data_IF_349633844640
#
_entry.id   IF_349633844640
#
_cell.length_a   1.000
_cell.length_b   1.000
_cell.length_c   1.000
_cell.angle_alpha   90.00
_cell.angle_beta   90.00
_cell.angle_gamma   90.00
#
_symmetry.space_group_name_H-M   'P 1'
#
loop_
_entity.id
_entity.type
_entity.pdbx_description
1 polymer ?
#
# COMPACT_ATOMS: atom_id res chain seq x y z
N UNK A 1 17.21 -15.90 -11.44
CA UNK A 1 16.81 -14.85 -10.56
C UNK A 1 16.06 -14.72 -9.67
N UNK A 2 15.97 -15.16 -8.41
CA UNK A 2 15.27 -15.21 -7.07
C UNK A 2 14.27 -13.95 -6.46
N UNK A 3 14.62 -12.89 -6.98
CA UNK A 3 14.06 -11.39 -6.52
C UNK A 3 13.58 -10.90 -8.22
N UNK A 4 12.39 -10.53 -8.03
CA UNK A 4 12.13 -9.59 -9.21
C UNK A 4 10.95 -8.17 -8.76
N UNK A 5 11.04 -7.67 -9.58
CA UNK A 5 11.22 -5.66 -8.87
C UNK A 5 9.88 -5.80 -9.91
N UNK A 6 8.83 -5.24 -8.88
CA UNK A 6 7.29 -4.86 -9.73
C UNK A 6 7.51 -3.28 -9.77
N UNK A 7 6.72 -2.77 -11.11
CA UNK A 7 6.90 -1.19 -11.01
C UNK A 7 6.07 -1.17 -12.07
N UNK A 8 3.89 -1.18 -11.83
CA UNK A 8 3.18 -1.07 -12.57
C UNK A 8 3.37 -0.01 -13.22
N UNK A 9 2.82 0.62 -14.74
CA UNK A 9 3.19 1.84 -15.38
C UNK A 9 2.32 3.00 -15.14
N UNK A 10 1.29 2.18 -14.47
CA UNK A 10 -0.37 2.73 -13.94
C UNK A 10 0.48 3.96 -12.87
N UNK A 11 1.28 3.50 -12.17
CA UNK A 11 1.78 4.46 -10.79
C UNK A 11 2.57 5.40 -11.52
N UNK A 12 3.12 5.93 -10.59
CA UNK A 12 4.38 6.80 -10.08
C UNK A 12 5.49 5.89 -10.53
N UNK A 13 6.79 7.02 -11.50
CA UNK A 13 8.30 5.98 -11.29
C UNK A 13 8.78 6.41 -10.10
N UNK A 14 9.04 5.25 -9.43
CA UNK A 14 10.00 5.34 -8.38
C UNK A 14 11.21 5.22 -8.46
N UNK A 15 11.70 5.23 -9.35
CA UNK A 15 12.99 5.17 -9.56
C UNK A 15 13.70 6.43 -9.23
N UNK A 16 13.42 7.99 -9.30
CA UNK A 16 14.02 8.94 -8.69
C UNK A 16 14.14 8.69 -7.53
N UNK A 17 13.01 8.09 -6.59
CA UNK A 17 12.85 8.09 -5.60
C UNK A 17 13.81 6.76 -4.97
N UNK A 18 14.31 5.90 -5.78
CA UNK A 18 14.85 4.66 -4.94
C UNK A 18 14.35 3.73 -4.99
N UNK A 19 12.73 3.65 -5.37
CA UNK A 19 12.16 2.48 -4.66
C UNK A 19 11.98 1.45 -6.26
N UNK A 20 11.47 0.23 -5.62
CA UNK A 20 10.19 -0.21 -6.69
C UNK A 20 9.06 -0.66 -5.74
N UNK A 21 7.61 -0.72 -6.31
CA UNK A 21 6.48 -0.52 -5.60
C UNK A 21 6.32 -1.76 -4.99
N UNK A 22 7.01 -3.30 -5.65
CA UNK A 22 7.34 -4.33 -5.07
C UNK A 22 8.16 -5.28 -5.32
N UNK A 23 8.62 -5.55 -4.38
CA UNK A 23 9.81 -7.15 -4.81
C UNK A 23 9.14 -8.53 -4.52
N UNK A 24 9.31 -9.25 -5.04
CA UNK A 24 8.92 -10.78 -4.54
C UNK A 24 10.05 -11.61 -4.49
N UNK A 25 10.02 -12.34 -3.67
CA UNK A 25 11.50 -13.05 -3.94
C UNK A 25 10.68 -14.66 -4.04
N UNK A 26 11.12 -14.85 -5.13
CA UNK A 26 10.70 -16.19 -5.75
C UNK A 26 11.00 -17.38 -5.08
N UNK A 27 11.97 -17.57 -4.27
CA UNK A 27 12.33 -18.95 -3.49
C UNK A 27 11.27 -19.29 -2.19
N UNK A 28 10.64 -17.69 -1.89
CA UNK A 28 9.83 -18.00 -0.79
C UNK A 28 8.35 -18.03 -0.95
N UNK A 29 8.18 -17.15 -2.22
CA UNK A 29 6.70 -16.61 -2.81
C UNK A 29 6.33 -15.50 -2.06
N UNK A 30 7.34 -14.81 -1.60
CA UNK A 30 6.84 -13.29 -0.58
C UNK A 30 7.06 -12.05 -1.54
N UNK A 31 5.98 -11.49 -1.37
CA UNK A 31 5.93 -10.29 -1.96
C UNK A 31 5.66 -9.07 -0.77
N UNK A 32 7.14 -7.91 -1.33
CA UNK A 32 6.88 -7.06 0.10
C UNK A 32 6.19 -5.90 -0.97
N UNK A 33 4.92 -5.15 -0.62
CA UNK A 33 4.70 -4.12 -0.98
C UNK A 33 5.12 -2.50 -0.29
N UNK A 34 5.86 -1.74 -1.40
CA UNK A 34 6.08 -0.53 -0.69
C UNK A 34 5.06 0.30 -0.14
N UNK A 35 5.39 1.36 0.57
CA UNK A 35 3.93 2.12 1.22
C UNK A 35 3.49 3.01 -0.07
N UNK A 36 1.90 2.34 -0.07
CA UNK A 36 1.39 3.20 -1.43
C UNK A 36 0.82 4.39 -0.81
N UNK A 37 0.77 5.26 -1.65
CA UNK A 37 -0.01 6.87 -1.04
C UNK A 37 -0.95 7.47 -2.15
N UNK A 38 -1.76 8.12 -2.12
CA UNK A 38 -3.13 8.38 -2.87
C UNK A 38 -1.88 9.46 -4.03
N UNK A 39 -1.25 9.17 -4.82
CA UNK A 39 -0.08 9.76 -5.76
C UNK A 39 -0.51 9.59 -7.08
N UNK A 40 -1.02 10.59 -8.23
CA UNK A 40 -0.96 10.40 -9.29
C UNK A 40 0.18 10.30 -10.26
N UNK A 41 0.64 9.78 -11.26
CA UNK A 41 1.93 9.49 -12.15
C UNK A 41 2.36 10.74 -12.04
N UNK A 42 2.38 11.72 -11.75
CA UNK A 42 3.01 13.12 -11.72
C UNK A 42 3.30 13.42 -10.48
N UNK A 43 3.36 12.25 -9.54
CA UNK A 43 3.40 12.66 -7.85
C UNK A 43 2.39 13.60 -7.20
N UNK A 44 1.57 14.23 -7.80
CA UNK A 44 0.34 14.65 -7.47
C UNK A 44 -0.68 13.89 -6.18
N UNK A 45 -0.84 14.73 -5.09
CA UNK A 45 -2.40 14.13 -4.38
C UNK A 45 -3.38 14.21 -4.75
N UNK A 46 -3.82 13.03 -5.07
CA UNK A 46 -5.33 13.17 -5.54
C UNK A 46 -6.63 13.77 -4.92
N UNK A 47 -6.36 13.45 -3.49
CA UNK A 47 -7.63 13.62 -2.86
C UNK A 47 -7.37 14.31 -1.89
N UNK A 48 -8.03 15.42 -1.32
CA UNK A 48 -7.42 16.09 -0.10
C UNK A 48 -7.99 15.65 1.31
N UNK A 49 -9.06 14.84 1.52
CA UNK A 49 -9.66 13.56 2.74
C UNK A 49 -9.07 12.93 2.82
N UNK A 50 -8.52 12.65 4.10
CA UNK A 50 -7.84 10.80 4.94
C UNK A 50 -8.41 9.61 4.25
N UNK A 51 -10.30 10.35 4.08
CA UNK A 51 -10.98 8.96 3.62
C UNK A 51 -10.85 8.42 2.41
N UNK A 52 -11.23 9.86 1.32
CA UNK A 52 -10.94 9.82 -0.13
C UNK A 52 -9.47 9.15 -0.53
N UNK A 53 -7.87 9.39 0.45
CA UNK A 53 -6.68 9.32 0.49
C UNK A 53 -6.65 7.75 0.98
N UNK A 54 -6.68 7.38 1.61
CA UNK A 54 -7.48 5.66 2.00
C UNK A 54 -7.56 4.97 0.82
N UNK A 55 -8.79 5.21 0.63
CA UNK A 55 -9.28 4.21 -0.53
C UNK A 55 -8.17 4.93 -1.57
N UNK A 56 -7.96 5.98 -2.49
CA UNK A 56 -6.79 5.49 -3.44
C UNK A 56 -5.63 5.04 -3.04
N UNK A 57 -5.14 4.73 -1.60
CA UNK A 57 -3.88 3.86 -1.29
C UNK A 57 -4.19 2.36 -1.53
N UNK A 58 -5.46 2.47 -1.00
CA UNK A 58 -5.53 0.99 -1.28
C UNK A 58 -6.02 0.89 -2.93
N UNK A 59 -6.78 1.12 -3.58
CA UNK A 59 -6.61 0.97 -5.46
C UNK A 59 -5.42 0.90 -5.33
N UNK A 60 -4.03 1.81 -5.24
CA UNK A 60 -3.01 1.31 -5.86
C UNK A 60 -2.02 0.13 -5.24
N UNK A 61 -2.26 -0.01 -3.80
CA UNK A 61 -1.90 -1.48 -3.32
C UNK A 61 -2.43 -2.49 -3.91
N UNK A 62 -4.19 -2.35 -4.56
CA UNK A 62 -4.58 -3.75 -5.11
C UNK A 62 -4.23 -3.76 -6.41
N UNK A 63 -3.10 -2.47 -7.44
CA UNK A 63 -2.74 -2.60 -8.52
C UNK A 63 -1.49 -3.24 -8.15
N UNK A 64 -0.53 -3.00 -7.30
CA UNK A 64 0.92 -3.33 -7.45
C UNK A 64 0.61 -4.96 -6.73
N UNK A 65 -0.50 -5.53 -6.23
CA UNK A 65 -0.65 -6.77 -5.92
C UNK A 65 -0.37 -7.71 -7.35
N UNK A 66 -1.73 -6.82 -8.03
CA UNK A 66 -2.06 -7.82 -9.36
C UNK A 66 -0.86 -8.09 -10.06
N UNK A 67 -0.45 -6.76 -10.25
CA UNK A 67 0.59 -6.67 -11.23
C UNK A 67 2.29 -7.54 -10.58
N UNK A 68 2.04 -8.23 -9.55
CA UNK A 68 3.05 -9.00 -9.03
C UNK A 68 2.49 -10.56 -8.67
N UNK A 69 1.38 -11.01 -9.31
CA UNK A 69 0.66 -12.09 -9.36
C UNK A 69 0.32 -12.51 -7.84
N UNK A 70 -0.19 -11.52 -7.13
CA UNK A 70 -0.75 -11.65 -6.00
C UNK A 70 -2.38 -11.47 -5.62
N UNK A 71 -2.55 -11.12 -4.73
CA UNK A 71 -3.96 -10.83 -4.05
C UNK A 71 -4.60 -10.68 -3.43
N UNK A 72 -5.93 -9.80 -2.53
CA UNK A 72 -6.47 -9.43 -1.70
C UNK A 72 -6.19 -10.45 -0.45
N UNK A 73 -6.41 -11.88 -1.28
CA UNK A 73 -6.41 -13.34 -0.55
C UNK A 73 -4.97 -13.53 0.36
N UNK A 74 -4.00 -13.13 -0.55
CA UNK A 74 -3.02 -13.53 -0.14
C UNK A 74 -2.14 -12.38 0.70
N UNK A 75 -2.76 -11.82 1.01
CA UNK A 75 -2.15 -10.73 1.91
C UNK A 75 -1.91 -11.27 3.57
N UNK A 76 -0.73 -11.06 3.66
CA UNK A 76 -0.14 -11.33 5.37
C UNK A 76 -0.39 -10.48 6.30
N UNK A 77 0.51 -9.56 5.67
CA UNK A 77 0.37 -8.48 6.99
C UNK A 77 0.09 -6.87 6.49
N UNK A 78 -0.70 -5.97 6.76
CA UNK A 78 -0.51 -4.44 6.71
C UNK A 78 -0.26 -3.64 7.55
N UNK A 79 0.63 -2.70 7.41
CA UNK A 79 0.62 -1.77 8.06
C UNK A 79 0.19 0.03 7.55
N UNK A 80 -0.30 0.44 8.29
CA UNK A 80 -1.35 1.68 8.16
C UNK A 80 -0.54 2.93 8.54
N UNK A 81 -0.03 3.67 8.07
CA UNK A 81 1.06 4.99 8.83
C UNK A 81 -0.29 6.26 8.52
N UNK A 82 -0.91 6.77 9.44
CA UNK A 82 -1.71 7.55 9.30
C UNK A 82 -0.84 9.37 10.40
N UNK A 83 -0.83 10.42 9.39
CA UNK A 83 -0.22 11.72 10.11
C UNK A 83 -1.33 12.07 10.82
N UNK A 84 -0.66 12.01 12.01
CA UNK A 84 -0.94 12.63 13.49
C UNK A 84 -1.46 11.27 14.57
N UNK A 85 -1.94 11.54 15.52
CA UNK A 85 -2.46 10.57 16.49
C UNK A 85 -3.53 9.48 15.74
N UNK A 86 -3.08 8.12 15.68
CA UNK A 86 -3.39 7.30 14.96
C UNK A 86 -5.24 7.02 15.64
N UNK A 87 -5.46 7.38 16.92
CA UNK A 87 -6.84 7.24 17.90
C UNK A 87 -7.52 8.25 17.15
N UNK A 88 -7.05 8.89 16.24
CA UNK A 88 -8.40 10.03 16.40
C UNK A 88 -8.59 9.63 14.75
N UNK A 89 -8.06 8.59 14.31
CA UNK A 89 -8.19 8.52 12.75
C UNK A 89 -8.30 7.21 12.29
N UNK A 90 -8.70 6.23 13.21
CA UNK A 90 -9.33 4.68 13.15
C UNK A 90 -10.43 4.66 12.45
N UNK A 91 -11.78 5.54 13.34
CA UNK A 91 -12.92 5.50 12.70
C UNK A 91 -13.28 5.84 11.37
N UNK A 92 -11.67 6.57 10.85
CA UNK A 92 -12.35 7.13 9.12
C UNK A 92 -11.48 5.66 8.41
N UNK A 93 -10.38 5.17 8.70
CA UNK A 93 -9.57 4.55 8.33
C UNK A 93 -9.66 3.09 8.34
N UNK A 94 -10.62 2.38 9.30
CA UNK A 94 -10.44 1.23 9.51
C UNK A 94 -12.11 0.37 8.63
N UNK A 95 -12.43 0.91 8.61
CA UNK A 95 -13.92 0.67 7.48
C UNK A 95 -13.31 0.42 6.06
N UNK A 96 -12.68 1.56 5.77
CA UNK A 96 -12.39 1.67 4.33
C UNK A 96 -11.28 0.38 4.22
N UNK A 97 -10.04 0.29 4.87
CA UNK A 97 -9.47 -0.77 4.98
C UNK A 97 -10.16 -2.06 5.04
N UNK A 98 -11.44 -2.62 5.79
CA UNK A 98 -12.12 -3.46 5.39
C UNK A 98 -12.83 -3.72 4.20
N UNK A 99 -13.50 -2.56 3.71
CA UNK A 99 -13.79 -2.55 2.22
C UNK A 99 -12.55 -3.19 1.34
N UNK A 100 -11.98 -2.77 1.70
CA UNK A 100 -10.90 -2.94 0.30
C UNK A 100 -9.72 -3.76 0.22
N UNK A 101 -9.37 -4.34 1.94
CA UNK A 101 -8.22 -4.91 1.79
C UNK A 101 -8.80 -6.15 2.76
N UNK A 102 -9.62 -5.78 4.07
CA UNK A 102 -10.04 -6.08 4.99
C UNK A 102 -10.14 -7.91 4.78
N UNK A 103 -10.86 -8.39 4.00
CA UNK A 103 -12.00 -9.35 3.99
C UNK A 103 -11.11 -10.73 4.31
N UNK A 104 -10.20 -11.06 3.80
CA UNK A 104 -9.34 -12.11 4.27
C UNK A 104 -8.54 -11.97 5.79
N UNK A 105 -8.51 -10.68 6.21
CA UNK A 105 -8.29 -10.61 7.57
C UNK A 105 -6.76 -10.99 7.89
N UNK A 106 -5.67 -9.88 6.82
CA UNK A 106 -4.72 -10.41 7.81
C UNK A 106 -4.03 -9.42 8.83
N UNK A 107 -3.13 -9.89 9.53
CA UNK A 107 -2.34 -9.09 10.91
C UNK A 107 -2.34 -7.37 10.15
N UNK A 108 -2.55 -6.42 11.03
CA UNK A 108 -2.67 -5.25 10.86
C UNK A 108 -2.23 -4.79 11.79
N UNK A 109 -1.39 -3.03 11.43
CA UNK A 109 -1.26 -2.41 12.63
C UNK A 109 -0.96 -0.88 11.83
N UNK A 110 -1.49 -0.40 12.70
CA UNK A 110 -1.65 1.13 12.42
C UNK A 110 -0.76 2.12 13.12
N UNK A 111 -0.45 2.89 12.69
CA UNK A 111 0.89 3.95 13.08
C UNK A 111 0.51 5.27 13.14
N UNK A 112 0.50 6.50 14.16
CA UNK A 112 0.37 7.83 14.02
C UNK A 112 1.86 8.50 13.37
N UNK A 113 2.31 9.14 12.98
CA UNK A 113 3.49 9.35 12.34
C UNK A 113 3.34 11.16 12.20
N UNK A 114 4.99 11.79 12.46
CA UNK A 114 4.82 12.98 12.48
C UNK A 114 4.63 13.78 11.07
N UNK A 115 5.09 12.75 9.54
CA UNK A 115 5.10 13.01 8.38
C UNK A 115 5.48 12.45 7.36
N UNK A 116 4.85 12.42 6.49
CA UNK A 116 4.77 11.82 5.10
C UNK A 116 6.00 12.09 4.19
N UNK A 117 5.76 11.30 3.24
CA UNK A 117 6.81 11.69 2.17
C UNK A 117 6.18 13.15 1.47
N UNK A 118 5.37 13.73 1.27
CA UNK A 118 4.97 15.37 0.90
C UNK A 118 3.96 15.54 2.10
N UNK A 119 3.46 16.99 2.39
CA UNK A 119 3.06 17.90 3.41
C UNK A 119 1.83 17.51 2.99
N UNK A 120 1.14 17.25 2.31
CA UNK A 120 -0.70 16.88 1.43
C UNK A 120 -1.01 14.87 1.69
N UNK A 121 0.28 14.25 2.12
CA UNK A 121 0.02 12.66 2.35
C UNK A 121 -0.66 13.04 3.86
N UNK A 122 -1.81 11.96 3.50
CA UNK A 122 -2.39 12.10 5.30
C UNK A 122 -1.98 10.36 5.71
N UNK A 123 -1.90 9.58 4.40
CA UNK A 123 -1.80 8.15 4.87
C UNK A 123 -0.91 7.04 3.27
N UNK A 124 -0.39 6.01 4.44
CA UNK A 124 0.62 5.47 3.25
C UNK A 124 0.18 3.76 3.55
N UNK A 125 0.08 2.86 2.96
CA UNK A 125 -0.23 1.59 3.45
C UNK A 125 0.81 0.59 2.64
N UNK A 126 1.05 -0.21 3.69
CA UNK A 126 2.15 -0.93 2.99
C UNK A 126 2.23 -2.90 2.99
N UNK A 127 2.57 -3.55 2.54
CA UNK A 127 1.80 -5.24 3.30
C UNK A 127 2.97 -5.87 2.53
N UNK A 128 2.84 -6.91 3.36
CA UNK A 128 3.48 -8.22 2.71
C UNK A 128 2.23 -9.27 2.41
N UNK A 129 3.10 -9.96 1.37
CA UNK A 129 1.53 -10.88 0.58
C UNK A 129 2.76 -12.32 0.39
N UNK A 130 1.79 -13.01 -0.81
CA UNK A 130 2.62 -14.20 -1.29
C UNK A 130 2.15 -13.98 -2.42
N UNK A 131 2.62 -14.73 -3.34
CA UNK A 131 1.97 -14.87 -5.19
C UNK A 131 1.48 -16.10 -5.24
N UNK A 132 0.46 -16.14 -5.99
CA UNK A 132 -0.64 -17.15 -5.99
C UNK A 132 0.37 -18.32 -6.59
N UNK A 133 0.56 -19.30 -6.05
CA UNK A 133 1.26 -20.36 -6.76
C UNK A 133 -0.15 -21.22 -7.41
N UNK A 134 0.48 -22.01 -8.55
CA UNK A 134 -0.82 -23.38 -8.92
C UNK A 134 0.04 -24.48 -9.03
#
# INVERSE_FOLDING_TARGET
MTIERINPPALYDGAPHGLSHATIDHDTGLVFVSGQVDWDRDYQVRHATLAAQTEGAARNLLTVLDAAGSSVEQILQLRVYVRGEIGEHLDTVAPILVQHLGFPRPTLTGIGVASLASPDTLVEIEAVAKIVRR
#
